data_IF_022523631944
#
_entry.id   IF_022523631944
#
_cell.length_a   1.000
_cell.length_b   1.000
_cell.length_c   1.000
_cell.angle_alpha   90.00
_cell.angle_beta   90.00
_cell.angle_gamma   90.00
#
_symmetry.space_group_name_H-M   'P 1'
#
loop_
_entity.id
_entity.type
_entity.pdbx_description
1 polymer ?
#
# COMPACT_ATOMS: atom_id res chain seq x y z
N UNK A 1 8.84 7.08 5.42
CA UNK A 1 7.46 6.30 5.02
C UNK A 1 6.24 6.75 5.60
N UNK A 2 5.22 6.64 4.96
CA UNK A 2 3.78 7.02 5.35
C UNK A 2 3.01 5.60 5.80
N UNK A 3 2.07 5.48 6.92
CA UNK A 3 1.45 3.91 6.91
C UNK A 3 0.07 4.68 7.17
N UNK A 4 -1.08 4.12 6.19
CA UNK A 4 -2.47 4.38 6.33
C UNK A 4 -2.71 2.82 7.10
N UNK A 5 -3.60 3.27 7.66
CA UNK A 5 -3.67 1.75 8.21
C UNK A 5 -5.68 1.13 8.28
N UNK A 6 -5.99 -0.17 8.08
CA UNK A 6 -7.37 -0.41 8.03
C UNK A 6 -7.90 -0.83 9.68
N UNK A 7 -8.78 -0.22 9.89
CA UNK A 7 -9.42 -0.49 11.26
C UNK A 7 -10.33 -2.13 11.49
N UNK A 8 -10.18 -2.89 12.14
CA UNK A 8 -10.94 -3.93 12.22
C UNK A 8 -12.32 -3.76 12.78
N UNK A 9 -13.01 -4.40 11.86
CA UNK A 9 -14.33 -4.31 12.41
C UNK A 9 -14.74 -4.32 14.31
N UNK A 10 -15.69 -2.77 14.57
CA UNK A 10 -15.59 -3.03 16.02
C UNK A 10 -14.92 -2.32 16.49
N UNK A 11 -13.90 -1.96 16.07
CA UNK A 11 -12.80 -1.26 16.75
C UNK A 11 -13.03 0.41 16.43
N UNK A 12 -12.24 1.01 17.34
CA UNK A 12 -12.78 2.92 16.79
C UNK A 12 -10.92 2.92 16.42
N UNK A 13 -11.57 3.72 15.45
CA UNK A 13 -10.18 3.85 14.21
C UNK A 13 -9.56 4.72 14.87
N UNK A 14 -9.77 5.48 16.17
CA UNK A 14 -8.73 6.56 16.76
C UNK A 14 -7.39 5.85 17.48
N UNK A 15 -8.46 4.88 18.50
CA UNK A 15 -7.89 4.26 19.17
C UNK A 15 -6.93 2.65 18.66
N UNK A 16 -7.16 2.66 17.61
CA UNK A 16 -6.23 1.47 16.65
C UNK A 16 -4.79 2.02 15.87
N UNK A 17 -5.41 3.53 14.97
CA UNK A 17 -4.42 4.69 15.31
C UNK A 17 -3.14 4.69 16.03
N UNK A 18 -3.62 4.99 17.51
CA UNK A 18 -2.95 5.33 18.62
C UNK A 18 -2.20 4.34 18.90
N UNK A 19 -2.26 3.21 18.74
CA UNK A 19 -2.11 1.87 19.30
C UNK A 19 -0.57 1.18 18.25
N UNK A 20 -1.16 1.73 16.87
CA UNK A 20 -0.33 1.63 15.71
C UNK A 20 1.21 2.62 16.11
N UNK A 21 0.63 3.91 16.22
CA UNK A 21 1.54 4.53 16.50
C UNK A 21 2.41 4.79 17.48
N UNK A 22 2.08 3.93 18.44
CA UNK A 22 2.61 3.75 19.83
C UNK A 22 3.75 2.45 19.45
N UNK A 23 3.04 1.22 18.93
CA UNK A 23 4.32 0.11 18.62
C UNK A 23 5.44 0.64 17.52
N UNK A 24 5.00 1.68 16.67
CA UNK A 24 6.45 2.06 15.90
C UNK A 24 7.23 3.17 17.37
N UNK A 25 6.73 3.84 17.35
CA UNK A 25 7.68 4.11 19.20
C UNK A 25 8.06 3.39 19.52
N UNK A 26 8.00 2.03 20.42
CA UNK A 26 8.51 0.98 21.22
C UNK A 26 9.21 0.35 20.44
N UNK A 27 9.72 0.78 18.93
CA UNK A 27 10.51 0.10 18.22
C UNK A 27 11.56 1.24 17.76
N UNK A 28 11.17 2.00 18.32
CA UNK A 28 12.58 3.17 18.55
C UNK A 28 11.99 3.88 17.32
N UNK A 29 10.97 4.18 16.51
CA UNK A 29 10.94 5.40 15.23
C UNK A 29 9.63 5.96 15.91
N UNK A 30 10.33 7.58 15.50
CA UNK A 30 8.98 8.79 15.63
C UNK A 30 7.60 8.30 15.28
N UNK A 31 6.47 8.31 15.89
CA UNK A 31 5.46 8.16 15.11
C UNK A 31 4.19 9.40 15.36
N UNK A 32 3.45 9.53 14.41
CA UNK A 32 2.56 10.61 14.67
C UNK A 32 1.55 10.55 13.89
N UNK A 33 -0.46 9.97 15.14
CA UNK A 33 -1.62 9.63 14.27
C UNK A 33 -1.66 11.10 13.71
N UNK A 34 -2.49 10.75 12.41
CA UNK A 34 -2.99 12.15 11.73
C UNK A 34 -4.36 12.00 11.01
N UNK A 35 -5.37 12.50 10.87
CA UNK A 35 -6.49 12.49 10.52
C UNK A 35 -6.53 13.21 9.35
N UNK A 36 -7.07 12.72 8.14
CA UNK A 36 -7.17 12.97 6.59
C UNK A 36 -5.73 13.25 5.93
N UNK A 37 -6.10 13.71 4.53
CA UNK A 37 -5.20 13.97 3.59
C UNK A 37 -4.93 15.01 3.47
N UNK A 38 -3.60 15.72 4.66
CA UNK A 38 -3.34 17.43 4.32
C UNK A 38 -1.61 17.06 3.61
N UNK A 39 -1.22 17.63 2.52
CA UNK A 39 -0.03 17.47 2.20
C UNK A 39 0.83 18.22 2.90
N UNK A 40 0.50 19.64 3.27
CA UNK A 40 1.38 20.37 4.09
C UNK A 40 1.72 19.90 5.04
N UNK A 41 1.01 19.01 6.11
CA UNK A 41 1.22 18.41 7.31
C UNK A 41 1.39 17.52 7.48
N UNK A 42 1.67 16.22 6.18
CA UNK A 42 2.44 15.76 5.82
C UNK A 42 4.20 15.72 5.78
N UNK A 43 3.96 16.86 4.75
CA UNK A 43 5.95 16.68 4.97
C UNK A 43 5.91 17.88 5.77
N UNK A 44 5.34 18.41 6.51
CA UNK A 44 5.93 19.28 8.03
C UNK A 44 6.37 17.55 9.11
N UNK A 45 5.44 16.41 8.98
CA UNK A 45 5.68 15.80 9.61
C UNK A 45 7.01 14.73 9.36
N UNK A 46 6.85 14.27 8.31
CA UNK A 46 8.17 13.82 7.42
C UNK A 46 9.62 14.67 8.09
N UNK A 47 9.53 15.86 7.54
CA UNK A 47 10.78 16.29 7.37
C UNK A 47 10.86 16.86 8.91
N UNK A 48 10.29 16.71 10.15
CA UNK A 48 10.79 16.39 11.62
C UNK A 48 11.05 14.68 12.13
N UNK A 49 11.39 13.67 10.78
CA UNK A 49 11.58 12.56 11.18
C UNK A 49 10.59 11.60 11.59
N UNK A 50 9.10 12.23 12.31
CA UNK A 50 7.83 11.30 12.18
C UNK A 50 7.91 10.08 11.01
N UNK A 51 7.01 8.98 11.60
CA UNK A 51 6.17 8.65 10.41
C UNK A 51 4.94 8.98 10.72
N UNK A 52 3.77 9.47 10.22
CA UNK A 52 3.04 9.40 9.40
C UNK A 52 2.14 8.60 9.63
N UNK A 53 1.10 8.38 10.95
CA UNK A 53 0.25 7.18 10.82
C UNK A 53 -1.42 7.69 10.57
N UNK A 54 -1.91 7.40 9.15
CA UNK A 54 -3.13 8.02 8.74
C UNK A 54 -4.44 7.30 9.36
N UNK A 55 -5.49 7.74 10.09
CA UNK A 55 -6.66 7.20 9.83
C UNK A 55 -7.15 7.67 8.74
N UNK A 56 -8.09 6.49 7.76
CA UNK A 56 -8.77 7.10 6.90
C UNK A 56 -9.81 7.64 7.04
N UNK A 57 -10.58 9.30 7.10
CA UNK A 57 -11.68 9.57 7.67
C UNK A 57 -11.34 10.78 6.70
N UNK A 58 -12.64 11.13 6.61
CA UNK A 58 -13.58 12.25 5.78
C UNK A 58 -13.12 13.57 7.52
N UNK A 59 -12.59 14.79 7.08
CA UNK A 59 -12.36 15.53 8.11
C UNK A 59 -14.13 16.30 8.69
N UNK A 60 -14.76 16.14 7.71
CA UNK A 60 -16.24 16.93 7.20
C UNK A 60 -17.17 16.06 7.72
N UNK A 61 -16.84 14.55 7.50
CA UNK A 61 -18.36 14.06 7.79
C UNK A 61 -17.14 12.59 8.84
N UNK A 62 -16.97 12.30 9.95
CA UNK A 62 -16.19 11.81 10.81
C UNK A 62 -17.18 10.05 10.69
N UNK A 63 -18.41 9.97 10.10
CA UNK A 63 -19.32 8.79 10.08
C UNK A 63 -18.90 8.52 8.69
N UNK A 64 -18.40 8.52 7.94
CA UNK A 64 -18.13 8.26 6.60
C UNK A 64 -17.08 7.13 6.50
N UNK A 65 -17.21 5.60 5.91
CA UNK A 65 -16.70 5.05 5.61
C UNK A 65 -15.94 5.25 4.68
N UNK A 66 -14.35 5.59 4.85
CA UNK A 66 -13.55 5.60 3.41
C UNK A 66 -12.69 4.40 3.82
N UNK A 67 -12.01 3.98 1.86
CA UNK A 67 -11.26 2.98 2.13
C UNK A 67 -9.87 3.31 2.61
N UNK A 68 -9.33 2.25 3.24
CA UNK A 68 -7.35 2.52 3.18
C UNK A 68 -7.16 2.37 2.15
N UNK A 69 -7.54 1.58 0.98
CA UNK A 69 -6.82 1.92 -0.21
C UNK A 69 -7.00 3.07 -0.93
N UNK A 70 -8.09 3.58 -1.08
CA UNK A 70 -8.27 4.98 -1.76
C UNK A 70 -7.18 6.06 -0.90
N UNK A 71 -7.15 5.81 0.18
CA UNK A 71 -6.62 7.42 0.95
C UNK A 71 -5.30 6.63 0.85
N UNK A 72 -4.24 5.20 0.89
CA UNK A 72 -3.10 5.15 0.86
C UNK A 72 -2.92 5.61 -1.23
N UNK A 73 -4.04 5.39 -1.83
CA UNK A 73 -3.80 6.13 -3.47
C UNK A 73 -3.34 6.75 -3.63
N UNK A 74 -4.27 8.05 -3.18
CA UNK A 74 -4.68 9.47 -3.10
C UNK A 74 -3.17 10.08 -2.45
N UNK A 75 -2.79 9.55 -1.05
CA UNK A 75 -1.48 9.92 -0.66
C UNK A 75 0.00 9.61 -1.62
N UNK A 76 -0.26 8.73 -2.22
CA UNK A 76 1.03 7.88 -2.72
C UNK A 76 1.32 8.89 -3.93
N UNK A 77 0.08 9.66 -4.43
CA UNK A 77 -0.14 10.09 -5.86
C UNK A 77 0.37 11.82 -5.64
N UNK A 78 -0.13 12.15 -4.67
CA UNK A 78 0.09 13.53 -3.85
C UNK A 78 1.34 14.07 -3.29
N UNK A 79 1.91 13.15 -3.05
CA UNK A 79 3.27 13.04 -2.06
C UNK A 79 4.33 12.33 -3.05
N UNK A 80 3.99 12.29 -4.36
CA UNK A 80 4.85 11.57 -5.20
C UNK A 80 5.53 10.73 -4.83
N UNK A 81 5.16 9.40 -4.67
CA UNK A 81 5.43 8.59 -3.53
C UNK A 81 6.59 7.81 -4.85
N UNK A 82 7.84 7.22 -4.20
CA UNK A 82 8.33 6.38 -5.10
C UNK A 82 7.88 4.54 -5.32
N UNK A 83 7.28 4.49 -4.20
CA UNK A 83 6.38 3.11 -3.92
C UNK A 83 4.91 3.16 -2.91
N UNK A 84 4.10 2.96 -3.52
CA UNK A 84 2.68 2.28 -2.84
C UNK A 84 2.70 0.69 -2.39
N UNK A 85 2.46 0.47 -1.41
CA UNK A 85 2.82 -1.31 -0.67
C UNK A 85 1.58 -1.67 -0.22
N UNK A 86 0.53 -2.13 -0.68
CA UNK A 86 -0.15 -3.21 0.01
C UNK A 86 -0.07 -3.64 0.88
N UNK A 87 -0.49 -4.02 2.02
CA UNK A 87 -0.11 -5.26 2.92
C UNK A 87 -2.17 -6.20 2.75
N UNK A 88 -1.59 -7.01 1.94
CA UNK A 88 -2.76 -7.95 2.03
C UNK A 88 -2.61 -9.17 2.27
N UNK A 89 -3.96 -10.18 2.30
CA UNK A 89 -4.06 -11.71 2.42
C UNK A 89 -4.08 -12.64 1.05
N UNK A 90 -3.42 -12.05 0.10
CA UNK A 90 -2.23 -12.15 -0.95
C UNK A 90 -0.70 -12.22 -0.82
N UNK A 91 -0.46 -13.49 -1.82
CA UNK A 91 1.20 -13.37 -1.80
C UNK A 91 1.73 -12.77 -2.79
N UNK A 92 1.04 -12.22 -4.24
CA UNK A 92 1.07 -11.45 -5.03
C UNK A 92 0.15 -11.96 -6.14
N UNK A 93 0.32 -11.98 -7.30
CA UNK A 93 -0.47 -12.26 -8.70
C UNK A 93 0.12 -13.58 -8.87
N UNK A 94 -0.50 -14.77 -9.01
CA UNK A 94 -0.26 -16.37 -9.61
C UNK A 94 0.48 -16.52 -10.39
N UNK A 95 1.50 -16.71 -11.27
CA UNK A 95 1.76 -17.03 -12.14
C UNK A 95 0.68 -18.23 -13.46
N UNK A 96 0.42 -19.39 -12.52
CA UNK A 96 -0.74 -20.05 -13.19
C UNK A 96 -1.84 -20.70 -12.30
N UNK A 97 -2.61 -21.61 -12.19
CA UNK A 97 -3.87 -22.03 -11.59
C UNK A 97 -2.95 -23.22 -10.33
N UNK A 98 -2.14 -23.64 -10.36
CA UNK A 98 -1.36 -24.06 -9.43
C UNK A 98 -0.62 -23.77 -8.05
N UNK A 99 -1.24 -22.44 -8.13
CA UNK A 99 -0.61 -21.00 -7.33
C UNK A 99 0.52 -21.52 -6.55
N UNK A 100 1.49 -22.18 -7.22
CA UNK A 100 3.09 -22.37 -6.52
C UNK A 100 3.49 -21.20 -6.30
N UNK A 101 3.73 -20.23 -7.31
CA UNK A 101 4.79 -19.06 -7.99
C UNK A 101 3.94 -17.70 -8.23
N UNK A 102 4.29 -16.63 -7.96
CA UNK A 102 3.91 -15.60 -8.15
C UNK A 102 4.74 -14.72 -9.04
N UNK A 103 4.11 -13.82 -9.70
CA UNK A 103 4.74 -13.04 -11.20
C UNK A 103 5.63 -11.94 -9.70
N UNK A 104 7.31 -11.69 -9.78
CA UNK A 104 8.03 -10.79 -8.72
C UNK A 104 7.92 -9.48 -9.53
N UNK A 105 7.66 -9.32 -10.52
CA UNK A 105 7.68 -8.01 -11.19
C UNK A 105 6.39 -8.10 -12.30
N UNK A 106 6.01 -7.02 -12.89
CA UNK A 106 4.71 -7.48 -14.12
C UNK A 106 4.39 -5.82 -14.36
N UNK A 107 4.57 -5.50 -15.41
CA UNK A 107 3.69 -4.41 -16.21
C UNK A 107 2.35 -4.21 -16.10
N UNK A 108 1.89 -3.14 -16.00
CA UNK A 108 0.33 -2.28 -16.34
C UNK A 108 -0.24 -3.38 -17.10
N UNK A 109 0.41 -2.93 -18.86
CA UNK A 109 -0.36 -3.76 -19.50
C UNK A 109 -0.14 -5.22 -19.62
N UNK A 110 0.62 -6.20 -18.98
CA UNK A 110 0.58 -7.48 -18.60
C UNK A 110 -0.86 -8.21 -17.53
N UNK A 111 -0.78 -7.01 -16.67
CA UNK A 111 -1.96 -7.22 -15.58
C UNK A 111 -3.31 -6.62 -16.42
N UNK A 112 -3.26 -5.87 -17.39
CA UNK A 112 -4.71 -5.79 -18.51
C UNK A 112 -4.92 -7.18 -19.09
N UNK A 113 -3.93 -7.52 -20.01
CA UNK A 113 -4.03 -8.94 -20.24
C UNK A 113 -4.72 -10.28 -19.40
N UNK A 114 -3.95 -10.16 -18.61
CA UNK A 114 -4.43 -11.16 -17.57
C UNK A 114 -5.52 -11.04 -16.75
N UNK A 115 -6.65 -9.30 -16.55
CA UNK A 115 -7.41 -9.57 -16.25
C UNK A 115 -8.89 -9.98 -17.58
N UNK A 116 -8.43 -10.12 -19.06
CA UNK A 116 -9.06 -10.75 -19.86
C UNK A 116 -9.44 -12.10 -19.97
N UNK A 117 -8.22 -12.85 -18.92
CA UNK A 117 -7.99 -14.58 -19.65
C UNK A 117 -8.19 -15.25 -18.26
N UNK A 118 -8.31 -14.37 -17.21
CA UNK A 118 -8.09 -14.98 -15.93
C UNK A 118 -9.24 -14.32 -14.61
N UNK A 119 -9.91 -14.97 -14.06
CA UNK A 119 -10.96 -14.39 -13.37
C UNK A 119 -10.55 -14.61 -11.59
N UNK A 120 -10.07 -12.68 -11.34
CA UNK A 120 -9.69 -13.09 -10.26
C UNK A 120 -11.17 -12.57 -8.81
N UNK A 121 -10.69 -13.18 -7.86
CA UNK A 121 -11.42 -12.52 -6.89
C UNK A 121 -11.80 -10.80 -6.28
N UNK A 122 -12.94 -10.47 -6.05
CA UNK A 122 -12.97 -9.39 -6.69
C UNK A 122 -12.53 -8.50 -5.53
N UNK A 123 -12.09 -8.65 -4.38
CA UNK A 123 -10.98 -7.90 -3.14
C UNK A 123 -9.84 -8.22 -3.69
N UNK A 124 -9.05 -8.97 -4.49
CA UNK A 124 -7.77 -9.12 -5.22
C UNK A 124 -7.92 -7.98 -6.49
N UNK A 125 -9.18 -7.86 -7.28
CA UNK A 125 -9.35 -7.02 -8.24
C UNK A 125 -8.72 -6.04 -8.12
N UNK A 126 -9.72 -5.26 -6.39
CA UNK A 126 -9.61 -3.88 -6.09
C UNK A 126 -8.03 -3.53 -5.61
N UNK A 127 -7.56 -4.63 -5.29
CA UNK A 127 -6.03 -4.02 -4.90
C UNK A 127 -5.36 -3.92 -6.67
N UNK A 128 -5.65 -4.84 -7.60
CA UNK A 128 -4.70 -4.79 -9.10
C UNK A 128 -5.28 -3.49 -9.48
N UNK A 129 -6.48 -3.06 -9.45
CA UNK A 129 -6.51 -1.50 -10.02
C UNK A 129 -6.66 -0.82 -9.16
N UNK A 130 -6.05 -0.50 -7.92
CA UNK A 130 -5.29 0.71 -7.32
C UNK A 130 -3.75 0.37 -8.03
N UNK A 131 -3.26 -0.40 -7.66
CA UNK A 131 -1.64 -0.70 -8.58
C UNK A 131 -1.75 0.09 -9.67
N UNK A 132 -2.58 -0.22 -10.17
CA UNK A 132 -2.63 0.22 -12.05
C UNK A 132 -2.47 1.34 -11.77
N UNK A 133 -3.82 2.18 -11.15
CA UNK A 133 -3.91 3.35 -10.93
C UNK A 133 -2.83 4.67 -10.38
N UNK A 134 -2.63 3.43 -9.45
CA UNK A 134 -0.88 4.63 -8.82
C UNK A 134 0.16 4.66 -10.17
N UNK A 135 0.39 3.41 -10.95
CA UNK A 135 1.28 3.76 -11.79
C UNK A 135 1.13 4.35 -12.63
N UNK A 136 -0.48 4.36 -13.43
CA UNK A 136 -0.63 5.74 -13.97
C UNK A 136 -0.37 6.95 -13.53
N UNK A 137 -0.51 7.03 -12.59
CA UNK A 137 -0.96 8.31 -11.78
C UNK A 137 0.77 9.14 -11.29
N UNK A 138 1.92 8.08 -11.58
CA UNK A 138 3.08 8.40 -11.59
C UNK A 138 3.64 7.89 -10.52
N UNK A 139 3.06 7.38 -9.82
CA UNK A 139 4.17 6.27 -8.97
C UNK A 139 4.68 4.81 -9.10
N UNK A 140 5.94 4.74 -8.88
CA UNK A 140 7.40 4.02 -9.86
C UNK A 140 7.09 2.80 -9.85
N UNK A 141 6.52 2.62 -8.38
CA UNK A 141 6.31 1.13 -8.12
C UNK A 141 5.36 0.78 -6.85
N UNK A 142 3.74 -0.32 -7.27
CA UNK A 142 3.06 -0.72 -6.73
C UNK A 142 2.74 -1.57 -6.46
N UNK A 143 3.21 -2.32 -5.14
CA UNK A 143 3.15 -3.78 -4.23
C UNK A 143 2.54 -3.91 -4.09
N UNK A 144 2.13 -5.64 -4.05
CA UNK A 144 1.11 -6.44 -3.26
C UNK A 144 1.95 -7.56 -2.99
N UNK A 145 2.00 -7.52 -1.60
CA UNK A 145 3.06 -8.36 -0.33
C UNK A 145 1.68 -8.60 0.92
N UNK A 146 1.82 -10.35 1.01
CA UNK A 146 0.99 -10.87 2.41
C UNK A 146 1.53 -10.64 3.72
N UNK A 147 0.62 -9.75 3.73
CA UNK A 147 0.94 -8.81 5.01
C UNK A 147 1.72 -9.77 6.37
N UNK A 148 0.89 -11.17 6.09
CA UNK A 148 0.38 -12.26 7.70
C UNK A 148 2.00 -12.79 7.76
N UNK A 149 3.16 -12.67 6.77
CA UNK A 149 4.29 -12.98 6.50
C UNK A 149 4.92 -12.02 7.27
N UNK A 150 5.91 -12.72 8.44
CA UNK A 150 6.56 -12.11 9.29
C UNK A 150 7.62 -10.86 8.37
N UNK A 151 8.31 -9.90 9.03
CA UNK A 151 9.49 -9.47 7.87
C UNK A 151 9.13 -9.15 6.64
N UNK A 152 7.99 -9.23 6.03
CA UNK A 152 7.32 -9.72 4.69
C UNK A 152 8.07 -7.97 3.81
N UNK A 153 8.11 -6.87 4.68
CA UNK A 153 9.34 -5.65 3.94
C UNK A 153 10.36 -5.67 4.00
N UNK A 154 10.70 -6.54 4.69
CA UNK A 154 12.48 -6.40 4.93
C UNK A 154 13.02 -7.37 3.69
N UNK A 155 12.14 -8.42 3.56
CA UNK A 155 12.36 -9.67 2.53
C UNK A 155 12.13 -8.77 1.15
N UNK A 156 11.02 -7.92 1.05
CA UNK A 156 10.56 -7.56 -0.58
C UNK A 156 11.64 -6.22 -0.55
N UNK A 157 12.52 -5.99 -0.04
CA UNK A 157 13.21 -4.58 -0.13
C UNK A 157 14.85 -5.48 -0.29
N UNK A 158 15.04 -6.23 0.73
CA UNK A 158 16.54 -6.49 0.45
C UNK A 158 17.16 -8.20 0.31
N UNK A 159 16.02 -8.85 -0.35
CA UNK A 159 16.04 -10.41 -0.45
C UNK A 159 16.52 -10.28 -2.64
N UNK A 160 17.32 -10.87 -2.90
CA UNK A 160 16.98 -11.04 -4.52
C UNK A 160 15.88 -11.47 -5.26
N UNK A 161 15.08 -12.59 -4.18
CA UNK A 161 13.41 -13.31 -4.66
C UNK A 161 12.71 -12.18 -4.48
N UNK A 162 12.71 -11.06 -3.48
CA UNK A 162 11.57 -10.22 -3.29
C UNK A 162 10.38 -11.02 -2.58
N UNK A 163 9.45 -10.99 -1.90
CA UNK A 163 8.27 -11.38 -0.99
C UNK A 163 6.76 -11.14 -1.70
N UNK A 164 6.55 -10.82 -3.05
CA UNK A 164 5.16 -10.60 -3.59
C UNK A 164 5.52 -10.30 -5.09
N UNK A 165 4.51 -9.46 -5.80
CA UNK A 165 4.66 -8.91 -7.07
C UNK A 165 4.50 -7.47 -6.74
N UNK A 166 5.37 -7.00 -8.06
CA UNK A 166 5.40 -5.18 -8.10
C UNK A 166 4.84 -4.99 -9.12
N UNK A 167 3.81 -4.32 -9.13
CA UNK A 167 3.53 -3.59 -10.74
C UNK A 167 3.72 -2.50 -10.64
N UNK A 168 4.73 -2.40 -12.44
CA UNK A 168 5.50 -1.18 -13.45
C UNK A 168 4.50 -0.61 -14.33
N UNK A 169 4.57 0.54 -14.42
CA UNK A 169 3.68 1.22 -15.73
C UNK A 169 4.62 0.65 -17.09
N UNK A 170 5.82 0.51 -17.03
CA UNK A 170 6.33 -0.54 -18.36
C UNK A 170 7.71 -0.64 -17.67
N UNK A 171 8.79 -0.93 -18.77
CA UNK A 171 9.74 -1.80 -18.16
C UNK A 171 11.20 -0.46 -18.19
N UNK A 172 10.43 0.93 -18.82
CA UNK A 172 11.64 1.98 -19.08
C UNK A 172 11.79 2.31 -17.17
N UNK A 173 10.39 2.29 -16.71
CA UNK A 173 10.38 2.85 -15.20
C UNK A 173 11.33 2.14 -14.06
N UNK A 174 11.97 0.78 -14.74
CA UNK A 174 13.39 -0.04 -13.80
C UNK A 174 14.53 0.91 -14.06
N UNK A 175 15.07 1.89 -14.81
CA UNK A 175 16.19 2.65 -15.20
C UNK A 175 15.58 3.97 -14.78
N UNK A 176 15.06 4.43 -14.08
CA UNK A 176 14.85 5.30 -13.84
C UNK A 176 14.83 5.61 -11.88
#
# INVERSE_FOLDING_TARGET
>A
PIVVHRTPMGVDKFRENKRIAKMLELCGTKALGICGVDVETLHMTISNDYIPVIVPNDIDNEMEYIDPKDTALEIAVKMQADKLIYLSRYPGIYTDETRSDVYPRITSEEVEELKKTRHFPEDFMDYLNHCMDAVHQGVNRAHILDGRIEHVLPIEFFSIDGAGTVVIRDERTLYQ
#
